data_IF_458668361526
#
_entry.id   IF_458668361526
#
_cell.length_a   1.000
_cell.length_b   1.000
_cell.length_c   1.000
_cell.angle_alpha   90.00
_cell.angle_beta   90.00
_cell.angle_gamma   90.00
#
_symmetry.space_group_name_H-M   'P 1'
#
loop_
_entity.id
_entity.type
_entity.pdbx_description
1 polymer ?
#
# COMPACT_ATOMS: atom_id res chain seq x y z
N UNK A 1 -14.98 0.00 23.23
CA UNK A 1 -15.57 -0.13 22.05
C UNK A 1 -15.52 0.69 20.78
N UNK A 2 -14.26 0.04 19.46
CA UNK A 2 -14.24 0.95 18.64
C UNK A 2 -16.29 0.35 17.34
N UNK A 3 -16.49 1.86 17.87
CA UNK A 3 -17.88 1.65 17.02
C UNK A 3 -17.37 1.97 15.81
N UNK A 4 -16.79 0.77 14.57
CA UNK A 4 -16.60 0.80 13.15
C UNK A 4 -18.16 0.87 12.82
N UNK A 5 -18.06 2.62 12.48
CA UNK A 5 -19.57 2.98 11.90
C UNK A 5 -20.06 2.49 10.55
N UNK A 6 -18.79 1.43 9.92
CA UNK A 6 -18.85 0.79 8.74
C UNK A 6 -19.06 -0.43 8.94
N UNK A 7 -19.75 -0.71 8.40
CA UNK A 7 -20.42 -2.21 8.64
C UNK A 7 -18.97 -3.30 8.32
N UNK A 8 -18.67 -4.11 8.67
CA UNK A 8 -17.52 -5.49 8.32
C UNK A 8 -17.14 -5.69 7.17
N UNK A 9 -18.27 -5.99 6.19
CA UNK A 9 -18.27 -5.98 4.85
C UNK A 9 -17.72 -5.09 4.03
N UNK A 10 -17.98 -3.84 4.33
CA UNK A 10 -17.44 -2.26 3.89
C UNK A 10 -15.76 -1.96 4.57
N UNK A 11 -15.32 -2.93 5.19
CA UNK A 11 -14.36 -2.35 5.73
C UNK A 11 -13.40 -3.27 4.97
N UNK A 12 -13.81 -4.44 4.73
CA UNK A 12 -13.49 -5.68 3.68
C UNK A 12 -13.32 -4.79 2.59
N UNK A 13 -14.12 -4.80 2.08
CA UNK A 13 -14.41 -3.62 0.53
C UNK A 13 -13.22 -2.95 0.11
N UNK A 14 -13.21 -1.77 1.59
CA UNK A 14 -12.25 -0.87 1.27
C UNK A 14 -10.67 -1.07 1.22
N UNK A 15 -10.33 -2.17 2.06
CA UNK A 15 -9.13 -2.87 2.14
C UNK A 15 -8.70 -3.40 0.79
N UNK A 16 -9.39 -4.21 0.05
CA UNK A 16 -9.38 -4.44 -1.21
C UNK A 16 -9.40 -3.88 -2.65
N UNK A 17 -9.62 -2.71 -2.13
CA UNK A 17 -10.13 -1.52 -3.06
C UNK A 17 -8.35 -0.47 -2.94
N UNK A 18 -7.99 -0.36 -1.99
CA UNK A 18 -6.94 -0.13 -1.81
C UNK A 18 -6.12 -0.88 -1.92
N UNK A 19 -5.70 -2.36 -2.04
CA UNK A 19 -4.62 -3.12 -2.58
C UNK A 19 -5.02 -2.61 -3.83
N UNK A 20 -6.25 -3.00 -4.73
CA UNK A 20 -6.19 -2.77 -6.14
C UNK A 20 -5.27 -1.62 -6.82
N UNK A 21 -6.09 -0.52 -6.13
CA UNK A 21 -5.02 0.82 -6.52
C UNK A 21 -3.81 1.05 -6.39
N UNK A 22 -3.36 0.45 -5.18
CA UNK A 22 -1.84 0.42 -4.97
C UNK A 22 -0.78 -0.43 -5.95
N UNK A 23 -1.98 -1.48 -6.18
CA UNK A 23 -0.77 -2.38 -7.11
C UNK A 23 -0.92 -2.01 -8.72
N UNK A 24 -2.40 -1.62 -9.09
CA UNK A 24 -2.65 -0.94 -10.71
C UNK A 24 -1.59 0.27 -10.90
N UNK A 25 -1.36 1.07 -10.25
CA UNK A 25 -0.86 2.15 -9.52
C UNK A 25 0.67 1.77 -9.80
N UNK A 26 1.36 1.03 -8.59
CA UNK A 26 2.56 0.83 -8.83
C UNK A 26 2.97 0.00 -10.48
N UNK A 27 1.84 -0.62 -10.78
CA UNK A 27 2.65 -1.22 -12.24
C UNK A 27 2.39 -0.22 -13.55
N UNK A 28 1.50 0.79 -12.95
CA UNK A 28 1.16 2.21 -13.82
C UNK A 28 2.29 3.01 -13.84
N UNK A 29 3.12 2.48 -12.41
CA UNK A 29 4.80 3.98 -12.22
C UNK A 29 5.91 2.96 -12.72
N UNK A 30 5.31 1.66 -13.73
CA UNK A 30 6.59 0.69 -14.01
C UNK A 30 7.23 0.11 -13.10
N UNK A 31 6.96 -0.22 -11.67
CA UNK A 31 7.17 -1.10 -10.85
C UNK A 31 7.25 -2.44 -11.26
N UNK A 32 8.51 -3.33 -11.45
CA UNK A 32 8.08 -4.86 -11.62
C UNK A 32 6.65 -5.64 -10.95
N UNK A 33 5.76 -6.34 -11.49
CA UNK A 33 4.97 -6.87 -11.08
C UNK A 33 5.42 -8.03 -9.48
N UNK A 34 6.51 -8.63 -9.85
CA UNK A 34 7.38 -9.40 -8.40
C UNK A 34 9.09 -8.98 -8.71
N UNK A 35 9.35 -9.32 -7.31
CA UNK A 35 10.49 -9.02 -6.94
C UNK A 35 11.72 -10.12 -7.70
N UNK A 36 12.55 -9.36 -7.86
CA UNK A 36 13.99 -10.51 -8.62
C UNK A 36 14.39 -12.19 -7.66
N UNK A 37 14.46 -12.43 -8.52
CA UNK A 37 14.83 -14.12 -7.64
C UNK A 37 16.66 -13.99 -7.56
N UNK A 38 16.93 -14.60 -6.27
CA UNK A 38 15.84 -15.51 -5.56
C UNK A 38 15.16 -14.67 -4.64
N UNK A 39 13.44 -15.01 -4.40
CA UNK A 39 12.73 -14.03 -3.88
C UNK A 39 12.88 -13.49 -2.45
N UNK A 40 13.31 -14.26 -1.35
CA UNK A 40 13.33 -14.53 -0.32
C UNK A 40 14.48 -13.46 0.12
N UNK A 41 15.76 -12.84 -0.80
CA UNK A 41 16.80 -12.44 -0.22
C UNK A 41 16.76 -11.32 -1.29
N UNK A 42 15.83 -10.79 -2.26
CA UNK A 42 15.66 -9.67 -3.10
C UNK A 42 15.20 -8.34 -2.66
N UNK A 43 15.62 -7.32 -2.34
CA UNK A 43 15.92 -5.76 -2.22
C UNK A 43 14.86 -5.27 -3.31
N UNK A 44 14.71 -5.51 -4.01
CA UNK A 44 13.61 -5.37 -5.42
C UNK A 44 12.07 -5.17 -5.00
N UNK A 45 11.68 -3.88 -4.99
CA UNK A 45 10.68 -3.29 -4.58
C UNK A 45 10.07 -4.18 -6.00
N UNK A 46 8.66 -4.01 -5.51
CA UNK A 46 7.75 -4.64 -7.21
C UNK A 46 5.93 -4.43 -6.26
N UNK A 47 4.77 -3.97 -7.51
CA UNK A 47 3.90 -4.18 -7.51
C UNK A 47 3.11 -4.78 -6.17
N UNK A 48 3.50 -6.45 -6.15
CA UNK A 48 2.91 -7.13 -5.11
C UNK A 48 3.53 -7.21 -3.88
N UNK A 49 4.44 -6.56 -3.85
CA UNK A 49 5.75 -6.84 -2.29
C UNK A 49 6.75 -5.29 -1.88
N UNK A 50 6.58 -4.46 -1.33
CA UNK A 50 5.94 -4.03 -0.28
C UNK A 50 4.58 -3.40 -0.52
N UNK A 51 4.01 -2.75 -1.65
CA UNK A 51 3.18 -2.04 -2.31
C UNK A 51 2.07 -2.14 -1.03
N UNK A 52 1.33 -3.39 -1.22
CA UNK A 52 -0.09 -3.97 -0.58
C UNK A 52 0.23 -3.84 1.07
N UNK A 53 1.35 -3.93 1.16
CA UNK A 53 1.30 -4.19 2.75
C UNK A 53 1.81 -2.87 3.36
N UNK A 54 2.13 -1.48 2.21
CA UNK A 54 1.81 -0.31 2.74
C UNK A 54 0.51 0.58 2.84
N UNK A 55 -0.45 0.04 1.86
CA UNK A 55 -1.82 0.25 1.69
C UNK A 55 -2.83 -0.29 2.99
N UNK A 56 -2.55 -1.56 3.06
CA UNK A 56 -2.98 -2.15 4.06
C UNK A 56 -2.46 -1.64 5.89
N UNK A 57 -1.57 -1.38 5.89
CA UNK A 57 -0.76 -0.88 7.03
C UNK A 57 -1.58 0.71 7.76
N UNK A 58 -1.34 1.24 6.56
CA UNK A 58 -1.28 2.91 6.72
C UNK A 58 -3.20 3.10 6.18
N UNK A 59 -4.03 1.94 5.74
CA UNK A 59 -5.52 2.26 5.61
C UNK A 59 -5.69 1.67 7.30
N UNK A 60 -5.57 0.89 8.27
CA UNK A 60 -5.61 0.36 9.30
C UNK A 60 -5.38 1.39 9.79
N UNK A 61 -4.37 2.50 10.29
CA UNK A 61 -3.85 4.02 11.09
C UNK A 61 -5.24 4.60 10.79
N UNK A 62 -5.65 4.98 9.55
CA UNK A 62 -6.64 5.79 9.80
C UNK A 62 -7.90 5.07 9.62
N UNK A 63 -8.09 3.53 10.44
CA UNK A 63 -9.04 3.87 10.63
C UNK A 63 -9.31 3.38 12.14
N UNK A 64 -8.15 2.84 13.01
CA UNK A 64 -7.85 3.06 14.27
C UNK A 64 -7.89 4.50 14.82
N UNK A 65 -7.63 5.69 14.18
CA UNK A 65 -7.78 7.12 14.18
C UNK A 65 -9.67 7.49 14.00
N UNK A 66 -10.25 6.77 13.44
CA UNK A 66 -11.55 7.01 13.39
C UNK A 66 -11.90 7.83 12.02
N UNK A 67 -11.12 7.94 11.34
CA UNK A 67 -10.70 8.58 10.02
C UNK A 67 -11.70 7.80 8.78
N UNK A 68 -12.77 7.85 8.51
CA UNK A 68 -13.64 7.47 7.96
C UNK A 68 -14.75 8.23 7.19
N UNK A 69 -14.17 9.75 7.15
CA UNK A 69 -15.25 10.63 6.91
C UNK A 69 -16.02 11.10 5.75
N UNK A 70 -15.82 10.54 4.36
CA UNK A 70 -16.32 10.23 3.66
C UNK A 70 -16.58 9.26 2.45
N UNK A 71 -17.72 8.64 1.79
CA UNK A 71 -18.05 7.46 1.49
C UNK A 71 -17.70 6.22 2.45
N UNK A 72 -18.07 5.73 3.35
CA UNK A 72 -17.44 5.25 4.57
C UNK A 72 -16.26 4.86 4.20
N UNK A 73 -15.47 5.18 4.16
CA UNK A 73 -13.91 5.24 3.85
C UNK A 73 -13.87 4.76 2.44
N UNK A 74 -14.10 4.75 1.65
CA UNK A 74 -13.97 4.43 0.52
C UNK A 74 -12.97 5.65 -0.69
N UNK A 75 -13.14 7.08 -0.05
CA UNK A 75 -12.31 7.84 -0.91
C UNK A 75 -10.52 7.60 -0.25
N UNK A 76 -10.79 7.60 1.11
CA UNK A 76 -9.56 7.34 2.01
C UNK A 76 -8.56 5.93 1.59
N UNK A 77 -9.10 5.19 1.10
CA UNK A 77 -8.91 3.25 0.41
C UNK A 77 -8.03 3.89 -1.07
N UNK A 78 -9.04 4.94 -1.44
CA UNK A 78 -8.16 5.13 -2.79
C UNK A 78 -6.76 5.95 -2.94
N UNK A 79 -7.24 7.09 -1.71
CA UNK A 79 -6.45 7.82 -1.80
C UNK A 79 -4.78 7.28 -1.26
N UNK A 80 -5.35 6.41 0.07
CA UNK A 80 -4.16 5.46 0.60
C UNK A 80 -3.53 4.60 -0.50
N UNK A 81 -4.02 4.42 -1.61
CA UNK A 81 -3.49 3.06 -2.20
C UNK A 81 -2.60 3.64 -3.30
N UNK A 82 -3.19 5.36 -3.60
CA UNK A 82 -2.11 5.79 -4.58
C UNK A 82 -1.12 6.38 -3.49
N UNK A 83 -1.00 7.13 -2.59
CA UNK A 83 0.21 7.14 -1.57
C UNK A 83 0.83 5.53 -1.44
N UNK A 84 0.42 5.09 -0.93
CA UNK A 84 1.24 3.75 -1.35
C UNK A 84 2.30 3.43 -2.52
N UNK A 85 1.62 3.35 -3.25
CA UNK A 85 2.16 3.38 -4.71
C UNK A 85 3.70 4.17 -5.38
N UNK A 86 2.85 5.00 -5.00
CA UNK A 86 3.70 6.44 -5.13
C UNK A 86 5.51 6.37 -3.91
N UNK A 87 4.59 6.15 -2.80
CA UNK A 87 5.73 5.72 -1.52
C UNK A 87 6.53 4.47 -1.97
N UNK A 88 5.89 3.40 -2.51
CA UNK A 88 7.07 2.59 -2.94
C UNK A 88 8.17 2.72 -3.80
N UNK A 89 7.15 3.74 -4.90
CA UNK A 89 8.37 3.73 -5.82
C UNK A 89 9.45 5.17 -5.80
N UNK A 90 9.00 6.01 -5.05
CA UNK A 90 10.25 7.16 -5.02
C UNK A 90 10.96 7.22 -3.67
N UNK A 91 10.30 6.84 -2.31
CA UNK A 91 10.51 7.04 -1.03
C UNK A 91 11.06 6.15 0.01
N UNK A 92 10.79 4.67 -1.22
CA UNK A 92 10.93 3.82 -0.24
C UNK A 92 12.80 3.23 0.16
N UNK A 93 13.24 3.06 -1.15
CA UNK A 93 14.38 3.24 -1.01
C UNK A 93 15.42 4.25 -0.34
N UNK A 94 14.65 5.26 0.09
CA UNK A 94 15.50 6.32 1.21
C UNK A 94 14.96 5.73 2.73
N UNK A 95 14.04 5.36 2.96
CA UNK A 95 13.62 4.99 3.79
C UNK A 95 14.06 3.94 4.35
N UNK A 96 14.44 3.02 3.80
CA UNK A 96 14.70 1.50 3.41
C UNK A 96 15.95 1.38 2.71
N UNK A 97 17.24 1.58 2.84
CA UNK A 97 18.33 1.80 1.80
C UNK A 97 18.51 -0.21 1.82
N UNK A 98 18.53 -0.37 0.75
CA UNK A 98 19.38 -1.75 0.09
C UNK A 98 20.84 -1.89 0.68
N UNK A 99 20.91 -3.07 1.57
CA UNK A 99 21.76 -3.19 2.29
C UNK A 99 23.01 -3.36 0.87
N UNK A 100 22.94 -3.32 -0.35
CA UNK A 100 24.06 -3.15 -1.10
C UNK A 100 24.56 -2.03 -1.82
N UNK A 101 23.90 -0.99 -1.26
CA UNK A 101 25.22 0.26 -1.31
C UNK A 101 25.37 0.82 -2.83
N UNK A 102 24.10 1.27 -3.66
CA UNK A 102 24.52 1.90 -4.45
C UNK A 102 24.21 1.69 -5.94
N UNK A 103 23.50 2.08 -6.78
CA UNK A 103 23.95 2.24 -8.39
C UNK A 103 22.74 1.47 -8.83
N UNK A 104 21.47 1.52 -9.09
CA UNK A 104 20.96 1.49 -10.39
C UNK A 104 19.99 2.38 -11.25
#
# INVERSE_FOLDING_TARGET
>A
MISIGANGFQLFVNYIVAIIVAVVLALALRLPLLPEKPIRFSWTKSALFPTPVFAIGILAIFYSLNVFWIYNGLLIAIIVGVFSAIFVKYLFDYVFPSPQGGSE
#
